data_IF_124773352726
#
_entry.id   IF_124773352726
#
_cell.length_a   1.000
_cell.length_b   1.000
_cell.length_c   1.000
_cell.angle_alpha   90.00
_cell.angle_beta   90.00
_cell.angle_gamma   90.00
#
_symmetry.space_group_name_H-M   'P 1'
#
loop_
_entity.id
_entity.type
_entity.pdbx_description
1 polymer ?
#
# COMPACT_ATOMS: atom_id res chain seq x y z
N UNK A 1 -36.54 -23.14 -2.63
CA UNK A 1 -36.67 -21.71 -2.28
C UNK A 1 -35.19 -21.07 -2.89
N UNK A 2 -35.03 -20.98 -4.25
CA UNK A 2 -34.24 -20.35 -4.85
C UNK A 2 -34.37 -18.66 -4.03
N UNK A 3 -33.38 -18.05 -3.56
CA UNK A 3 -33.40 -17.25 -3.21
C UNK A 3 -32.87 -16.51 -4.41
N UNK A 4 -33.78 -15.75 -5.50
CA UNK A 4 -33.43 -14.65 -6.54
C UNK A 4 -32.00 -14.12 -5.99
N UNK A 5 -31.11 -13.69 -6.76
CA UNK A 5 -29.92 -13.26 -6.76
C UNK A 5 -30.32 -11.63 -6.84
N UNK A 6 -30.78 -10.98 -5.91
CA UNK A 6 -30.94 -9.90 -6.11
C UNK A 6 -29.85 -9.34 -6.84
N UNK A 7 -30.19 -8.34 -7.87
CA UNK A 7 -28.93 -7.56 -8.40
C UNK A 7 -28.19 -6.66 -7.80
N UNK A 8 -26.83 -7.17 -7.50
CA UNK A 8 -26.11 -6.07 -7.02
C UNK A 8 -26.29 -4.56 -7.50
N UNK A 9 -26.41 -3.59 -6.65
CA UNK A 9 -26.21 -1.98 -7.25
C UNK A 9 -25.03 -2.36 -8.14
N UNK A 10 -24.94 -1.52 -9.10
CA UNK A 10 -23.77 -1.09 -10.33
C UNK A 10 -22.51 -0.54 -9.31
N UNK A 11 -22.39 0.35 -8.82
CA UNK A 11 -21.60 0.77 -7.37
C UNK A 11 -20.87 -0.28 -6.71
N UNK A 12 -21.54 -1.33 -6.27
CA UNK A 12 -20.70 -2.45 -5.83
C UNK A 12 -19.81 -3.89 -7.36
N UNK A 13 -20.29 -3.61 -8.14
CA UNK A 13 -20.07 -4.73 -8.93
C UNK A 13 -18.81 -3.49 -9.54
N UNK A 14 -18.63 -2.42 -10.18
CA UNK A 14 -18.12 -1.69 -10.29
C UNK A 14 -16.76 -1.44 -9.18
N UNK A 15 -17.11 -1.35 -8.03
CA UNK A 15 -16.05 -1.35 -6.59
C UNK A 15 -15.46 -3.09 -6.47
N UNK A 16 -16.11 -4.32 -6.84
CA UNK A 16 -15.58 -4.88 -6.86
C UNK A 16 -15.03 -5.38 -8.02
N UNK A 17 -15.35 -5.01 -9.05
CA UNK A 17 -13.78 -4.79 -10.29
C UNK A 17 -12.87 -4.27 -10.11
N UNK A 18 -12.75 -2.79 -9.69
CA UNK A 18 -11.58 -1.97 -9.32
C UNK A 18 -10.69 -2.64 -8.69
N UNK A 19 -11.44 -3.70 -7.19
CA UNK A 19 -10.62 -3.80 -6.32
C UNK A 19 -10.12 -5.02 -6.65
N UNK A 20 -10.90 -6.25 -7.13
CA UNK A 20 -10.36 -7.23 -8.18
C UNK A 20 -8.82 -7.12 -8.70
N UNK A 21 -8.79 -6.03 -9.96
CA UNK A 21 -7.92 -5.60 -10.93
C UNK A 21 -6.78 -5.08 -9.72
N UNK A 22 -7.17 -4.27 -8.91
CA UNK A 22 -6.23 -3.32 -7.72
C UNK A 22 -5.13 -4.84 -7.14
N UNK A 23 -5.71 -6.29 -6.51
CA UNK A 23 -5.68 -7.24 -6.06
C UNK A 23 -4.29 -8.28 -6.92
N UNK A 24 -4.68 -8.26 -8.18
CA UNK A 24 -4.39 -8.78 -9.28
C UNK A 24 -2.89 -7.93 -9.29
N UNK A 25 -2.92 -6.44 -9.63
CA UNK A 25 -2.08 -6.18 -10.05
C UNK A 25 -0.66 -5.88 -9.27
N UNK A 26 -1.30 -5.93 -7.04
CA UNK A 26 -0.34 -5.71 -6.25
C UNK A 26 0.35 -7.59 -6.00
N UNK A 27 -0.96 -8.23 -6.78
CA UNK A 27 -0.17 -9.75 -6.85
C UNK A 27 1.11 -10.12 -7.78
N UNK A 28 0.94 -9.26 -8.54
CA UNK A 28 1.83 -8.61 -10.20
C UNK A 28 3.08 -8.22 -9.46
N UNK A 29 3.08 -7.17 -8.47
CA UNK A 29 4.17 -6.46 -7.96
C UNK A 29 4.95 -7.48 -6.99
N UNK A 30 4.32 -8.03 -5.82
CA UNK A 30 5.34 -9.07 -4.82
C UNK A 30 5.43 -9.90 -5.55
N UNK A 31 4.77 -10.74 -6.18
CA UNK A 31 5.16 -11.83 -6.95
C UNK A 31 6.04 -11.80 -7.78
N UNK A 32 6.57 -10.48 -8.64
CA UNK A 32 7.55 -10.67 -9.51
C UNK A 32 8.93 -9.96 -8.42
N UNK A 33 8.87 -9.02 -7.55
CA UNK A 33 9.72 -8.78 -6.43
C UNK A 33 9.99 -9.69 -5.87
N UNK A 34 9.23 -10.85 -5.11
CA UNK A 34 9.70 -12.11 -4.66
C UNK A 34 10.72 -12.99 -5.79
N UNK A 35 10.29 -13.09 -7.28
CA UNK A 35 11.01 -13.83 -8.03
C UNK A 35 12.14 -12.97 -8.46
N UNK A 36 12.09 -11.81 -8.66
CA UNK A 36 13.45 -11.20 -9.24
C UNK A 36 14.47 -11.07 -8.03
N UNK A 37 14.05 -10.94 -6.91
CA UNK A 37 14.93 -10.74 -5.73
C UNK A 37 16.08 -11.67 -6.13
N UNK A 38 16.25 -13.01 -5.81
CA UNK A 38 17.07 -13.98 -5.81
C UNK A 38 17.75 -14.11 -7.44
N UNK A 39 16.81 -14.21 -8.30
CA UNK A 39 17.14 -14.22 -9.51
C UNK A 39 18.38 -13.34 -10.50
N UNK A 40 18.26 -11.79 -9.68
CA UNK A 40 18.65 -10.77 -10.49
C UNK A 40 19.52 -10.09 -9.30
N UNK A 41 18.97 -10.24 -8.32
CA UNK A 41 19.62 -9.69 -7.00
C UNK A 41 18.86 -8.36 -6.89
N UNK A 42 19.17 -7.51 -5.44
CA UNK A 42 18.25 -6.44 -5.23
C UNK A 42 18.48 -4.98 -6.14
N UNK A 43 20.07 -5.14 -6.58
CA UNK A 43 19.94 -4.30 -7.61
C UNK A 43 19.10 -3.93 -9.06
N UNK A 44 18.87 -5.13 -9.35
CA UNK A 44 18.39 -5.30 -10.71
C UNK A 44 16.89 -4.97 -10.63
N UNK A 45 16.39 -5.45 -9.63
CA UNK A 45 14.57 -5.59 -9.26
C UNK A 45 14.32 -4.78 -9.59
N UNK A 46 14.54 -2.95 -9.59
CA UNK A 46 13.93 -2.06 -10.07
C UNK A 46 13.86 -2.09 -12.22
N UNK A 47 14.70 -2.67 -12.47
CA UNK A 47 14.01 -2.83 -14.00
C UNK A 47 13.32 -3.71 -14.66
N UNK A 48 13.27 -4.66 -13.32
CA UNK A 48 12.16 -5.90 -13.91
C UNK A 48 10.72 -5.39 -13.34
N UNK A 49 10.42 -4.48 -12.34
CA UNK A 49 9.22 -4.37 -11.54
C UNK A 49 8.90 -2.89 -11.54
N UNK A 50 9.75 -1.83 -11.43
CA UNK A 50 9.49 -0.29 -11.23
C UNK A 50 8.60 0.08 -11.92
N UNK A 51 8.11 0.16 -13.57
CA UNK A 51 7.58 0.63 -14.37
C UNK A 51 6.24 0.29 -14.10
N UNK A 52 6.21 -1.14 -13.53
CA UNK A 52 5.19 -1.93 -13.14
C UNK A 52 4.34 -1.65 -11.63
N UNK A 53 5.26 -1.27 -10.81
CA UNK A 53 4.83 -0.67 -9.40
C UNK A 53 4.24 0.81 -9.82
N UNK A 54 4.94 1.44 -10.57
CA UNK A 54 4.41 2.72 -10.98
C UNK A 54 2.77 3.30 -11.24
N UNK A 55 2.26 2.11 -12.10
CA UNK A 55 1.67 2.05 -13.21
C UNK A 55 0.01 1.74 -11.95
N UNK A 56 0.41 0.28 -11.30
CA UNK A 56 -0.28 0.25 -10.26
C UNK A 56 -0.83 1.23 -9.07
N UNK A 57 0.72 1.43 -8.80
CA UNK A 57 0.37 2.64 -7.38
C UNK A 57 -0.62 3.85 -7.98
N UNK A 58 0.09 4.46 -8.77
CA UNK A 58 -0.99 5.63 -10.16
C UNK A 58 -2.53 5.36 -10.01
N UNK A 59 -3.28 3.77 -9.99
CA UNK A 59 -4.23 3.61 -10.41
C UNK A 59 -5.01 3.90 -8.68
N UNK A 60 -4.41 3.58 -7.53
CA UNK A 60 -4.72 4.21 -6.20
C UNK A 60 -5.52 5.36 -6.01
N UNK A 61 -5.06 6.57 -7.26
CA UNK A 61 -5.54 7.28 -7.43
C UNK A 61 -7.19 7.91 -7.20
N UNK A 62 -7.25 6.42 -8.12
CA UNK A 62 -9.00 6.26 -8.22
C UNK A 62 -9.63 6.63 -7.24
N UNK A 63 -8.74 5.63 -5.88
CA UNK A 63 -9.68 5.73 -4.60
C UNK A 63 -9.80 7.02 -4.00
N UNK A 64 -9.15 8.49 -4.02
CA UNK A 64 -9.22 9.79 -3.51
C UNK A 64 -10.62 9.62 -4.39
N UNK A 65 -10.66 9.66 -5.91
CA UNK A 65 -11.85 9.94 -6.36
C UNK A 65 -13.29 9.17 -5.95
N UNK A 66 -13.13 7.62 -5.63
CA UNK A 66 -14.44 6.97 -5.01
C UNK A 66 -14.82 7.61 -3.79
N UNK A 67 -13.95 8.21 -3.08
CA UNK A 67 -14.29 8.95 -1.89
C UNK A 67 -15.27 10.44 -1.74
N UNK A 68 -14.62 10.49 -2.97
CA UNK A 68 -15.18 12.23 -3.44
C UNK A 68 -16.73 12.22 -3.83
N UNK A 69 -16.76 10.91 -4.81
CA UNK A 69 -18.41 10.68 -5.25
C UNK A 69 -19.08 10.06 -4.33
N UNK A 70 -18.69 9.92 -3.11
CA UNK A 70 -19.44 9.40 -2.32
C UNK A 70 -19.52 7.45 -2.42
N UNK A 71 -18.95 7.46 -3.34
CA UNK A 71 -18.54 5.27 -3.81
C UNK A 71 -18.02 4.27 -2.51
N UNK A 72 -17.02 5.52 -1.40
CA UNK A 72 -16.27 4.68 -0.55
C UNK A 72 -16.40 5.86 0.87
N UNK A 73 -16.93 4.96 2.26
CA UNK A 73 -16.80 6.06 3.22
C UNK A 73 -15.56 5.74 3.80
N UNK A 74 -14.82 6.45 3.64
CA UNK A 74 -13.39 6.42 3.86
C UNK A 74 -12.89 8.19 4.57
N UNK A 75 -12.21 8.34 5.67
CA UNK A 75 -11.39 9.31 5.62
C UNK A 75 -10.80 9.85 4.86
N UNK A 76 -11.63 10.89 4.01
CA UNK A 76 -10.44 11.56 2.51
C UNK A 76 -9.10 12.15 2.84
N UNK A 77 -8.97 12.89 3.94
CA UNK A 77 -7.63 13.49 4.57
C UNK A 77 -6.79 11.84 4.62
N UNK A 78 -6.88 11.13 4.86
CA UNK A 78 -6.09 9.72 5.39
C UNK A 78 -5.95 9.55 4.44
N UNK A 79 -6.59 9.06 2.97
CA UNK A 79 -6.61 8.35 2.22
C UNK A 79 -5.65 9.12 1.11
N UNK A 80 -6.25 10.87 0.97
CA UNK A 80 -5.18 11.28 0.10
C UNK A 80 -3.85 11.25 0.30
N UNK A 81 -3.81 11.18 1.94
CA UNK A 81 -2.32 11.36 2.59
C UNK A 81 -1.10 10.10 2.13
N UNK A 82 -2.06 9.03 2.09
CA UNK A 82 -1.77 7.56 1.93
C UNK A 82 -1.41 7.35 0.45
N UNK A 83 -1.88 7.93 -0.57
CA UNK A 83 -1.98 7.90 -1.77
C UNK A 83 -0.80 8.57 -2.24
N UNK A 84 -0.68 9.73 -1.88
CA UNK A 84 0.45 11.01 -2.39
C UNK A 84 1.57 10.15 -1.48
N UNK A 85 1.60 9.93 -0.56
CA UNK A 85 2.95 9.29 0.26
C UNK A 85 3.86 8.28 -0.96
N UNK A 86 2.70 7.66 -1.50
CA UNK A 86 3.57 6.02 -1.89
C UNK A 86 3.60 6.86 -3.85
N UNK A 87 3.10 8.03 -4.33
CA UNK A 87 3.05 8.70 -5.33
C UNK A 87 4.46 9.16 -5.09
N UNK A 88 4.43 10.02 -4.44
CA UNK A 88 6.13 10.60 -4.18
C UNK A 88 6.98 9.35 -4.12
N UNK A 89 6.77 8.47 -3.49
CA UNK A 89 7.86 7.63 -3.24
C UNK A 89 7.96 6.67 -4.86
N UNK A 90 7.08 6.35 -5.29
CA UNK A 90 7.18 5.63 -6.70
C UNK A 90 7.85 6.93 -7.74
N UNK A 91 7.13 7.65 -8.02
CA UNK A 91 7.42 8.80 -9.19
C UNK A 91 8.80 10.15 -8.37
N UNK A 92 8.85 10.29 -7.46
CA UNK A 92 9.30 11.45 -7.05
C UNK A 92 11.19 11.08 -6.26
N UNK A 93 10.82 9.32 -5.77
CA UNK A 93 11.74 9.38 -5.12
C UNK A 93 12.71 8.40 -6.10
N UNK A 94 11.90 6.73 -6.13
CA UNK A 94 12.84 5.74 -6.89
C UNK A 94 12.51 5.79 -8.53
N UNK A 95 12.06 6.65 -9.05
CA UNK A 95 11.98 6.77 -10.38
C UNK A 95 13.11 8.23 -10.89
N UNK A 96 13.50 9.08 -10.08
CA UNK A 96 14.47 10.19 -10.44
C UNK A 96 15.89 9.47 -10.23
N UNK A 97 15.91 8.90 -9.24
CA UNK A 97 17.26 8.77 -8.15
C UNK A 97 18.16 7.23 -8.06
N UNK A 98 18.74 6.95 -8.40
CA UNK A 98 20.20 5.37 -8.61
C UNK A 98 19.62 4.73 -7.15
N UNK A 99 20.27 5.45 -6.29
CA UNK A 99 20.30 4.93 -5.13
C UNK A 99 19.02 4.41 -4.25
N UNK A 100 18.12 4.88 -4.50
CA UNK A 100 17.13 3.88 -3.81
C UNK A 100 16.85 2.77 -4.71
N UNK A 101 17.05 2.96 -6.06
CA UNK A 101 16.74 1.58 -6.75
C UNK A 101 17.23 0.34 -6.54
N UNK A 102 18.97 0.87 -6.66
CA UNK A 102 19.93 -0.30 -5.96
C UNK A 102 20.08 -0.89 -4.97
N UNK A 103 18.88 -0.57 -4.33
CA UNK A 103 18.99 -0.47 -2.57
C UNK A 103 17.74 -1.99 -2.77
N UNK A 104 18.49 -2.58 -1.24
CA UNK A 104 17.57 -4.14 -1.07
C UNK A 104 16.26 -3.34 0.09
N UNK A 105 16.22 -1.44 0.14
CA UNK A 105 14.80 -1.24 0.68
C UNK A 105 13.91 -0.97 -0.02
N UNK A 106 14.09 -1.05 -1.40
CA UNK A 106 13.29 -0.60 -2.60
C UNK A 106 12.19 -2.29 -2.75
N UNK A 107 12.97 -3.35 -2.50
CA UNK A 107 12.38 -4.57 -2.75
C UNK A 107 11.85 -5.05 -1.24
N UNK A 108 12.38 -4.26 -0.38
CA UNK A 108 11.48 -5.10 1.35
C UNK A 108 10.32 -4.15 1.04
N UNK A 109 10.21 -2.90 0.83
CA UNK A 109 8.78 -1.88 0.47
C UNK A 109 8.11 -2.53 -0.71
N UNK A 110 8.74 -2.90 -2.03
CA UNK A 110 7.92 -3.63 -2.65
C UNK A 110 6.78 -4.71 -1.97
N UNK A 111 7.89 -5.74 -0.99
CA UNK A 111 7.34 -6.55 -0.62
C UNK A 111 6.29 -6.54 0.53
N UNK A 112 6.50 -5.27 1.44
CA UNK A 112 5.82 -4.89 2.07
C UNK A 112 4.30 -4.44 1.70
N UNK A 113 4.26 -3.44 0.90
CA UNK A 113 3.32 -3.23 0.14
C UNK A 113 2.39 -3.90 -0.87
N UNK A 114 2.81 -4.92 -1.16
CA UNK A 114 2.11 -6.10 -1.92
C UNK A 114 1.17 -6.99 -1.41
N UNK A 115 2.20 -7.54 -0.37
CA UNK A 115 1.23 -8.46 1.33
C UNK A 115 0.23 -7.25 1.62
N UNK A 116 0.55 -5.70 2.00
CA UNK A 116 -0.49 -5.54 2.59
C UNK A 116 -1.88 -5.03 1.53
N UNK A 117 -1.13 -4.75 0.56
CA UNK A 117 -2.38 -4.41 -0.83
C UNK A 117 -3.02 -5.40 -1.31
N UNK A 118 -2.39 -6.46 -1.32
CA UNK A 118 -3.44 -8.05 -1.83
C UNK A 118 -4.25 -8.13 -0.95
N UNK A 119 -4.23 -8.09 0.44
CA UNK A 119 -4.84 -8.19 1.75
C UNK A 119 -6.03 -7.16 1.94
N UNK A 120 -5.33 -5.84 1.70
CA UNK A 120 -7.01 -5.14 1.75
C UNK A 120 -7.66 -5.26 0.71
N UNK A 121 -7.02 -5.26 -0.34
CA UNK A 121 -8.28 -5.22 -1.89
C UNK A 121 -8.92 -6.40 -1.83
N UNK A 122 -8.51 -7.57 -1.54
CA UNK A 122 -8.96 -8.88 -1.23
C UNK A 122 -10.10 -8.62 -0.27
N UNK A 123 -9.90 -8.19 1.28
CA UNK A 123 -10.25 -8.34 1.94
C UNK A 123 -12.05 -7.10 1.38
N UNK A 124 -11.31 -5.88 0.91
CA UNK A 124 -12.44 -5.45 0.24
C UNK A 124 -13.96 -6.16 -0.97
N UNK A 125 -13.23 -6.50 -1.56
CA UNK A 125 -14.21 -7.79 -2.50
C UNK A 125 -14.77 -8.64 -1.65
N UNK A 126 -14.25 -9.34 -0.56
CA UNK A 126 -14.87 -10.45 -0.41
C UNK A 126 -16.04 -9.46 0.91
N UNK A 127 -15.52 -8.37 1.39
CA UNK A 127 -16.36 -7.60 2.49
C UNK A 127 -17.93 -7.34 1.41
N UNK A 128 -17.39 -6.57 0.29
CA UNK A 128 -18.53 -6.15 -0.31
C UNK A 128 -19.62 -6.88 -1.32
N UNK A 129 -18.50 -8.60 -1.07
CA UNK A 129 -19.71 -9.67 -1.60
C UNK A 129 -19.96 -10.01 -0.02
N UNK A 130 -20.09 -10.03 1.00
CA UNK A 130 -20.94 -10.27 1.82
C UNK A 130 -20.24 -11.37 2.77
N UNK A 131 -18.67 -12.09 2.46
CA UNK A 131 -18.88 -13.32 2.88
C UNK A 131 -17.25 -13.37 3.00
N UNK A 132 -16.73 -12.52 4.12
CA UNK A 132 -15.59 -12.55 4.39
C UNK A 132 -14.68 -13.79 4.71
N UNK A 133 -14.10 -14.49 4.36
CA UNK A 133 -13.23 -15.25 5.14
C UNK A 133 -12.54 -14.67 6.63
N UNK A 134 -12.41 -15.51 7.19
CA UNK A 134 -12.26 -15.38 8.54
C UNK A 134 -10.37 -15.29 9.06
N UNK A 135 -9.82 -15.98 8.05
CA UNK A 135 -8.43 -16.09 7.20
C UNK A 135 -8.08 -14.76 7.25
N UNK A 136 -8.93 -13.86 6.02
CA UNK A 136 -8.31 -12.99 5.34
C UNK A 136 -8.44 -11.63 6.53
N UNK A 137 -10.05 -11.97 7.11
CA UNK A 137 -10.13 -10.62 8.23
C UNK A 137 -9.03 -11.11 9.40
N UNK A 138 -8.18 -11.78 9.92
CA UNK A 138 -7.02 -12.20 10.40
C UNK A 138 -6.01 -11.57 9.85
N UNK A 139 -5.71 -11.82 8.86
CA UNK A 139 -4.37 -11.38 8.12
C UNK A 139 -4.47 -9.61 8.19
N UNK A 140 -5.31 -9.63 7.76
CA UNK A 140 -5.42 -7.60 7.34
C UNK A 140 -5.04 -7.33 9.09
N UNK A 141 -5.48 -7.70 10.23
CA UNK A 141 -5.44 -7.04 11.78
C UNK A 141 -4.03 -7.69 12.39
N UNK A 142 -3.32 -8.56 11.64
CA UNK A 142 -2.38 -9.35 12.38
C UNK A 142 -0.45 -9.37 11.57
N UNK A 143 -1.05 -8.95 10.30
CA UNK A 143 0.12 -8.94 9.77
C UNK A 143 0.59 -7.45 9.17
N UNK A 144 0.30 -6.27 9.95
CA UNK A 144 0.47 -4.99 10.18
C UNK A 144 1.65 -4.86 11.19
N UNK A 145 1.73 -6.05 12.16
CA UNK A 145 2.73 -6.03 13.13
C UNK A 145 4.33 -6.12 12.53
N UNK A 146 4.23 -6.80 11.22
CA UNK A 146 5.72 -6.87 10.89
C UNK A 146 5.46 -6.15 9.71
N UNK A 147 4.59 -5.83 8.73
CA UNK A 147 4.22 -5.52 7.17
C UNK A 147 4.51 -3.91 7.44
N UNK A 148 3.86 -3.37 8.76
CA UNK A 148 4.09 -1.73 8.60
C UNK A 148 4.89 -1.74 9.61
N UNK A 149 6.17 -2.01 10.28
CA UNK A 149 7.71 -1.44 10.35
C UNK A 149 8.70 -1.23 9.12
N UNK A 150 8.36 -2.50 8.35
CA UNK A 150 9.09 -3.12 7.27
C UNK A 150 9.09 -2.12 5.81
N UNK A 151 7.43 -1.73 5.93
CA UNK A 151 7.10 -0.93 4.62
C UNK A 151 7.53 0.70 5.07
N UNK A 152 7.38 1.22 6.17
CA UNK A 152 7.92 2.06 6.54
C UNK A 152 9.04 2.48 6.62
N UNK A 153 9.62 1.98 7.24
CA UNK A 153 11.17 1.89 7.55
C UNK A 153 11.72 1.69 6.50
N UNK A 154 11.44 0.50 5.48
CA UNK A 154 11.60 0.69 4.10
C UNK A 154 11.65 1.87 2.93
N UNK A 155 10.75 2.75 3.00
CA UNK A 155 10.13 3.77 2.91
C UNK A 155 11.43 5.01 2.58
N UNK A 156 11.44 5.51 4.75
CA UNK A 156 12.42 6.42 4.74
C UNK A 156 13.65 6.22 4.61
N UNK A 157 13.97 4.90 4.60
CA UNK A 157 15.60 4.67 3.81
C UNK A 157 15.81 4.68 2.43
N UNK A 158 14.66 4.69 1.53
CA UNK A 158 14.58 4.79 0.27
C UNK A 158 14.86 6.59 -0.04
N UNK A 159 14.34 6.86 0.81
CA UNK A 159 14.29 8.60 0.53
C UNK A 159 15.82 8.99 1.30
N UNK A 160 16.29 7.96 2.46
CA UNK A 160 17.65 8.62 2.51
C UNK A 160 18.87 8.07 1.45
N UNK A 161 18.31 7.26 0.92
CA UNK A 161 19.48 6.89 -0.26
C UNK A 161 19.39 7.24 -1.27
N UNK A 162 18.25 8.61 -1.43
CA UNK A 162 17.74 9.30 -2.34
C UNK A 162 18.58 10.79 -2.01
N UNK A 163 19.27 10.94 -0.56
CA UNK A 163 19.87 12.28 -0.79
C UNK A 163 20.93 13.28 -1.01
N UNK A 164 21.57 12.10 -1.58
CA UNK A 164 23.16 12.61 -2.09
C UNK A 164 22.61 13.02 -3.30
N UNK A 165 22.21 12.50 -4.52
CA UNK A 165 21.47 12.51 -5.64
C UNK A 165 20.45 14.03 -5.52
N UNK A 166 19.89 13.79 -4.68
CA UNK A 166 18.94 14.80 -4.60
C UNK A 166 19.42 16.09 -4.18
N UNK A 167 20.62 16.08 -3.27
CA UNK A 167 21.63 17.48 -2.94
C UNK A 167 22.10 17.98 -4.26
N UNK A 168 22.76 16.55 -4.79
CA UNK A 168 23.55 17.15 -6.66
C UNK A 168 22.58 17.81 -7.61
N UNK A 169 21.21 17.40 -7.66
CA UNK A 169 20.15 18.08 -8.63
C UNK A 169 19.74 19.53 -8.35
N UNK A 170 19.38 19.06 -6.63
CA UNK A 170 18.67 20.27 -6.48
C UNK A 170 18.82 20.26 -4.60
N UNK A 171 18.90 21.52 -4.14
CA UNK A 171 19.38 21.75 -2.63
C UNK A 171 18.03 22.16 -1.83
N UNK A 172 16.96 22.64 -2.64
CA UNK A 172 15.41 22.46 -2.12
C UNK A 172 14.84 21.03 -2.05
N UNK A 173 14.92 20.14 -3.27
CA UNK A 173 15.13 19.03 -3.14
C UNK A 173 15.60 18.26 -1.86
N UNK A 174 16.47 18.40 -1.50
CA UNK A 174 17.34 17.67 -0.22
C UNK A 174 16.48 17.95 1.18
N UNK A 175 16.29 19.18 1.01
CA UNK A 175 16.05 19.43 2.47
C UNK A 175 14.14 19.04 2.70
N UNK A 176 13.53 19.09 1.49
CA UNK A 176 12.37 18.78 1.00
C UNK A 176 12.69 17.08 1.86
N UNK A 177 13.16 16.27 1.23
CA UNK A 177 13.66 14.79 1.21
C UNK A 177 13.83 15.04 3.24
N UNK A 178 14.78 15.72 3.08
CA UNK A 178 14.70 15.74 4.80
C UNK A 178 13.94 15.84 5.64
N UNK A 179 13.09 16.78 5.31
CA UNK A 179 11.45 17.53 6.32
C UNK A 179 10.59 16.23 6.13
N UNK A 180 11.04 15.74 5.43
CA UNK A 180 9.87 14.20 5.22
C UNK A 180 10.05 12.93 5.88
N UNK A 181 11.45 12.80 5.79
CA UNK A 181 12.25 11.99 6.61
C UNK A 181 12.05 12.09 7.89
N UNK A 182 11.99 13.34 8.38
CA UNK A 182 11.23 14.01 9.83
C UNK A 182 10.30 13.43 10.54
N UNK A 183 8.90 13.00 9.56
CA UNK A 183 7.68 12.93 10.04
C UNK A 183 7.82 11.43 9.79
N UNK A 184 8.43 10.47 9.74
CA UNK A 184 8.47 8.92 9.14
C UNK A 184 8.09 8.46 10.94
N UNK A 185 9.25 8.55 12.20
CA UNK A 185 9.15 8.24 12.87
C UNK A 185 8.00 8.42 14.03
N UNK A 186 7.21 10.07 14.07
CA UNK A 186 6.07 10.39 14.21
C UNK A 186 4.69 9.23 13.86
N UNK A 187 5.08 9.56 12.44
CA UNK A 187 3.98 9.08 11.51
C UNK A 187 3.69 7.63 11.79
N UNK A 188 5.10 6.88 11.91
CA UNK A 188 5.25 5.44 12.00
C UNK A 188 4.68 5.14 13.61
N UNK A 189 4.56 5.89 14.52
CA UNK A 189 3.91 5.41 15.73
C UNK A 189 2.52 5.91 15.88
N UNK A 190 1.81 6.53 15.12
CA UNK A 190 0.79 7.49 15.14
C UNK A 190 -0.13 6.13 14.74
N UNK A 191 0.32 5.94 13.21
CA UNK A 191 -0.50 5.16 12.60
C UNK A 191 0.01 3.73 13.46
N UNK A 192 0.76 3.02 13.47
CA UNK A 192 0.80 1.85 14.43
C UNK A 192 -0.03 1.21 15.56
N UNK A 193 -0.22 2.54 16.61
CA UNK A 193 -0.96 3.02 17.38
C UNK A 193 -2.17 2.59 17.05
N UNK A 194 -2.67 3.31 16.20
CA UNK A 194 -4.10 3.56 15.12
C UNK A 194 -4.58 2.01 15.36
N UNK A 195 -3.38 0.91 14.65
CA UNK A 195 -4.02 -0.32 14.17
C UNK A 195 -4.27 -0.99 14.97
N UNK A 196 -3.35 -0.70 16.21
CA UNK A 196 -3.93 -1.62 17.14
C UNK A 196 -5.01 -1.47 17.79
N UNK A 197 -5.21 -0.22 17.99
CA UNK A 197 -6.81 0.18 18.40
C UNK A 197 -8.22 -0.30 17.27
N UNK A 198 -8.00 -0.15 16.39
CA UNK A 198 -8.72 -0.56 15.21
C UNK A 198 -8.90 -2.13 15.29
N UNK A 199 -7.62 -3.19 15.91
CA UNK A 199 -7.46 -4.51 15.84
C UNK A 199 -7.98 -5.21 17.01
N UNK A 200 -8.07 -4.65 17.85
CA UNK A 200 -9.02 -4.26 19.41
C UNK A 200 -10.54 -3.94 19.41
N UNK A 201 -10.74 -3.37 18.23
CA UNK A 201 -12.53 -2.86 17.95
C UNK A 201 -13.12 -4.14 16.98
N UNK A 202 -12.16 -4.49 16.43
CA UNK A 202 -13.21 -5.87 14.81
C UNK A 202 -12.99 -6.75 15.28
N UNK A 203 -11.50 -7.61 16.23
CA UNK A 203 -11.55 -8.81 16.68
C UNK A 203 -12.15 -9.01 17.69
N UNK A 204 -12.21 -7.94 18.97
CA UNK A 204 -13.09 -7.86 20.34
C UNK A 204 -14.61 -7.86 19.76
N UNK A 205 -15.22 -7.36 18.73
CA UNK A 205 -16.44 -7.05 18.45
C UNK A 205 -17.36 -8.55 18.09
N UNK A 206 -16.21 -9.49 17.17
CA UNK A 206 -16.80 -10.27 16.57
C UNK A 206 -16.65 -11.58 17.76
N UNK A 207 -16.03 -11.37 18.67
CA UNK A 207 -16.21 -12.28 19.70
C UNK A 207 -17.70 -11.42 20.89
N UNK A 208 -18.33 -10.46 20.41
CA UNK A 208 -19.12 -10.85 21.73
C UNK A 208 -20.58 -10.95 20.65
N UNK A 209 -20.71 -10.86 19.65
CA UNK A 209 -21.48 -11.48 18.75
C UNK A 209 -22.02 -13.18 18.44
N UNK A 210 -21.10 -13.86 18.63
CA UNK A 210 -21.27 -15.08 18.42
C UNK A 210 -21.10 -15.58 19.90
#
# INVERSE_FOLDING_TARGET
MERSKARRPFKDQYLIAYNTVSAVLWFGVAGRTLLLLPLVGHENVYAGVGNYTKWAQTLAILEVFHILLGLLRSSFATTLLQVSSRILLVWGVCNPFEGPKGSLFYSTMLLAWGVTEICRYSYYVTSIVGRTPAFLTWLRYNTFYILYPMGAGSEALCIYRALSEARSYNEILYWVFVGILVTYPPGLYNQYTHMIRQRRKNIRGKKREK
#
